data_IF_426242128507
#
_entry.id   IF_426242128507
#
_cell.length_a   1.000
_cell.length_b   1.000
_cell.length_c   1.000
_cell.angle_alpha   90.00
_cell.angle_beta   90.00
_cell.angle_gamma   90.00
#
_symmetry.space_group_name_H-M   'P 1'
#
loop_
_entity.id
_entity.type
_entity.pdbx_description
1 polymer ?
#
# COMPACT_ATOMS: atom_id res chain seq x y z
N UNK A 1 6.17 -3.53 -7.23
CA UNK A 1 6.39 -2.23 -6.95
C UNK A 1 4.79 -1.78 -6.09
N UNK A 2 5.01 -0.52 -5.13
CA UNK A 2 3.72 -0.07 -4.31
C UNK A 2 3.24 0.81 -5.19
N UNK A 3 2.12 1.16 -5.95
CA UNK A 3 1.58 2.67 -6.93
C UNK A 3 0.94 3.74 -5.55
N UNK A 4 0.50 2.90 -4.07
CA UNK A 4 0.07 4.17 -3.28
C UNK A 4 1.03 3.60 -1.79
N UNK A 5 1.82 4.57 -1.78
CA UNK A 5 3.06 4.45 -0.50
C UNK A 5 2.66 5.69 0.50
N UNK A 6 2.59 5.38 1.54
CA UNK A 6 2.62 6.27 2.56
C UNK A 6 3.20 7.48 2.84
N UNK A 7 2.55 9.34 2.57
CA UNK A 7 3.87 10.20 3.13
C UNK A 7 4.38 10.45 3.94
N UNK A 8 5.17 10.99 4.24
CA UNK A 8 6.43 11.19 5.61
C UNK A 8 5.14 11.77 6.83
N UNK A 9 5.57 11.76 7.59
CA UNK A 9 4.47 12.15 8.76
C UNK A 9 5.10 13.90 8.94
N UNK A 10 5.29 14.51 8.33
CA UNK A 10 6.23 15.94 8.52
C UNK A 10 5.27 17.37 8.30
N UNK A 11 5.65 18.05 8.97
CA UNK A 11 4.63 19.58 8.60
C UNK A 11 3.07 19.36 8.55
N UNK A 12 2.82 19.68 7.63
CA UNK A 12 1.24 19.51 7.57
C UNK A 12 0.56 17.78 7.82
N UNK A 13 1.37 16.97 7.45
CA UNK A 13 0.57 15.80 7.76
C UNK A 13 0.96 14.86 9.10
N UNK A 14 2.08 15.77 9.89
CA UNK A 14 2.68 15.34 10.86
C UNK A 14 1.53 14.13 11.77
N UNK A 15 -0.07 15.05 11.82
CA UNK A 15 -0.68 13.62 13.04
C UNK A 15 -1.91 13.35 12.12
N UNK A 16 -2.32 13.93 11.29
CA UNK A 16 -3.74 13.50 10.07
C UNK A 16 -2.43 13.02 8.62
N UNK A 17 -2.60 11.90 8.21
CA UNK A 17 -2.39 11.98 6.50
C UNK A 17 -3.25 12.92 5.47
N UNK A 18 -3.22 12.64 4.06
CA UNK A 18 -3.70 14.14 3.68
C UNK A 18 -4.82 13.03 3.11
N UNK A 19 -5.91 14.21 2.67
CA UNK A 19 -7.62 13.32 2.60
C UNK A 19 -7.47 12.76 1.16
N UNK A 20 -8.50 11.70 1.22
CA UNK A 20 -8.37 10.88 -0.26
C UNK A 20 -7.97 12.00 -1.50
N UNK A 21 -8.92 12.77 -1.18
CA UNK A 21 -8.59 13.70 -2.48
C UNK A 21 -7.68 14.17 -2.62
N UNK A 22 -6.51 15.02 -1.48
CA UNK A 22 -5.43 15.60 -1.77
C UNK A 22 -4.73 14.85 -1.95
N UNK A 23 -4.64 13.27 -1.60
CA UNK A 23 -3.74 12.44 -1.98
C UNK A 23 -3.86 12.05 -3.06
N UNK A 24 -5.03 11.93 -4.03
CA UNK A 24 -5.00 11.58 -5.26
C UNK A 24 -5.09 12.25 -6.55
N UNK A 25 -4.28 13.20 -5.74
CA UNK A 25 -3.68 14.79 -7.20
C UNK A 25 -2.32 14.54 -6.78
N UNK A 26 -1.22 13.69 -6.52
CA UNK A 26 0.18 13.28 -6.09
C UNK A 26 0.50 12.71 -7.44
N UNK A 27 1.51 13.39 -8.35
CA UNK A 27 1.97 12.60 -9.46
C UNK A 27 2.98 11.60 -9.16
N UNK A 28 3.53 11.41 -10.17
CA UNK A 28 5.02 10.48 -10.37
C UNK A 28 6.00 11.30 -9.52
N UNK A 29 6.76 10.48 -8.29
CA UNK A 29 7.50 11.01 -7.93
C UNK A 29 8.62 9.97 -7.11
N UNK A 30 10.14 11.04 -6.97
CA UNK A 30 10.91 10.08 -5.94
C UNK A 30 10.42 10.01 -4.54
N UNK A 31 10.02 9.25 -3.72
CA UNK A 31 10.25 8.68 -2.15
C UNK A 31 11.18 8.29 -1.59
N UNK A 32 11.22 8.84 -0.52
CA UNK A 32 12.38 8.34 0.47
C UNK A 32 11.81 7.24 1.12
N UNK A 33 12.65 6.25 1.16
CA UNK A 33 12.23 4.58 1.86
C UNK A 33 12.09 5.10 3.63
N UNK A 34 10.91 4.77 3.81
CA UNK A 34 10.62 4.94 5.52
C UNK A 34 11.98 3.86 6.03
N UNK A 35 12.75 3.69 7.58
CA UNK A 35 13.02 2.04 7.42
C UNK A 35 12.94 1.05 8.00
N UNK A 36 11.49 0.87 8.05
CA UNK A 36 10.35 -0.05 8.16
C UNK A 36 10.57 -0.49 6.64
N UNK A 37 10.29 0.25 6.04
CA UNK A 37 10.14 -0.24 4.04
C UNK A 37 11.83 -1.07 3.73
N UNK A 38 12.77 0.10 4.18
CA UNK A 38 13.90 -0.49 3.90
C UNK A 38 14.54 -2.03 4.40
N UNK A 39 13.73 -2.39 5.78
CA UNK A 39 14.03 -3.71 6.28
C UNK A 39 13.29 -4.65 5.47
N UNK A 40 12.12 -4.39 5.16
CA UNK A 40 11.13 -5.07 4.89
C UNK A 40 11.62 -5.61 3.16
N UNK A 41 11.82 -4.43 2.80
CA UNK A 41 12.56 -4.79 0.94
C UNK A 41 13.83 -5.63 1.19
N UNK A 42 14.43 -5.69 2.28
CA UNK A 42 15.64 -5.83 2.73
C UNK A 42 15.49 -7.77 3.11
N UNK A 43 14.68 -8.02 3.64
CA UNK A 43 14.02 -9.37 3.91
C UNK A 43 13.90 -9.81 2.54
N UNK A 44 12.80 -9.31 1.69
CA UNK A 44 12.13 -9.93 0.55
C UNK A 44 12.58 -9.69 -0.51
N UNK A 45 13.03 -8.88 -1.33
CA UNK A 45 13.81 -8.70 -2.03
C UNK A 45 15.48 -8.69 -2.09
N UNK A 46 16.46 -7.80 -0.73
CA UNK A 46 17.33 -7.67 -0.52
C UNK A 46 18.30 -8.67 -0.14
N UNK A 47 17.82 -9.70 0.22
CA UNK A 47 18.42 -11.03 0.43
C UNK A 47 18.77 -11.10 1.95
N UNK A 48 18.57 -10.41 2.61
CA UNK A 48 18.82 -9.92 4.05
C UNK A 48 19.44 -8.72 3.91
N UNK A 49 20.58 -8.00 2.99
CA UNK A 49 21.20 -7.13 3.45
C UNK A 49 20.70 -6.07 2.97
N UNK A 50 20.89 -5.14 4.01
CA UNK A 50 20.05 -3.40 4.24
C UNK A 50 20.74 -2.51 3.24
N UNK A 51 22.00 -2.97 3.28
CA UNK A 51 23.06 -1.92 2.40
C UNK A 51 22.66 -1.69 0.84
N UNK A 52 22.09 -3.02 0.56
CA UNK A 52 21.67 -3.10 -1.11
C UNK A 52 20.24 -2.50 -1.55
N UNK A 53 19.61 -2.15 -0.55
CA UNK A 53 18.38 -1.56 -0.62
C UNK A 53 18.36 0.13 -0.93
N UNK A 54 18.17 0.51 -1.88
CA UNK A 54 18.31 1.85 -2.20
C UNK A 54 17.41 2.86 -1.36
N UNK A 55 18.18 4.26 -0.58
CA UNK A 55 17.40 4.67 0.35
C UNK A 55 16.01 5.47 -0.37
N UNK A 56 15.66 5.33 -1.73
CA UNK A 56 14.93 5.72 -2.41
C UNK A 56 14.05 4.82 -3.24
N UNK A 57 12.95 5.56 -3.64
CA UNK A 57 11.97 5.02 -4.87
C UNK A 57 11.71 5.66 -6.01
N UNK A 58 11.46 5.59 -7.12
CA UNK A 58 10.48 6.40 -7.96
C UNK A 58 9.10 5.48 -7.42
N UNK A 59 8.04 6.30 -7.43
CA UNK A 59 6.52 5.20 -7.20
C UNK A 59 5.44 5.72 -8.64
N UNK A 60 5.25 5.35 -8.76
CA UNK A 60 3.54 5.16 -9.64
C UNK A 60 2.64 6.15 -8.83
N UNK A 61 2.03 7.12 -9.33
CA UNK A 61 0.94 7.67 -8.50
C UNK A 61 -0.44 7.25 -8.34
N UNK A 62 -0.77 7.94 -7.16
CA UNK A 62 -2.53 7.81 -7.41
C UNK A 62 -2.96 8.70 -8.83
N UNK A 63 -2.77 9.73 -9.44
CA UNK A 63 -2.97 10.16 -10.45
C UNK A 63 -3.11 9.23 -11.64
N UNK A 64 -1.32 8.63 -12.08
CA UNK A 64 -1.57 7.86 -13.25
C UNK A 64 -2.38 6.73 -12.72
N UNK A 65 -2.76 6.30 -11.73
CA UNK A 65 -3.30 4.70 -11.49
C UNK A 65 -4.69 4.76 -11.71
N UNK A 66 -5.43 6.28 -11.62
CA UNK A 66 -6.92 6.09 -11.92
C UNK A 66 -7.24 6.57 -13.73
N UNK A 67 -5.90 6.63 -14.39
CA UNK A 67 -6.13 7.05 -16.21
C UNK A 67 -6.46 5.26 -16.48
N UNK A 68 -6.20 4.15 -15.24
CA UNK A 68 -6.63 2.61 -15.87
C UNK A 68 -8.01 2.49 -16.04
N UNK A 69 -7.92 1.42 -17.05
CA UNK A 69 -9.38 1.41 -17.29
C UNK A 69 -10.15 0.59 -16.30
N UNK A 70 -9.23 -0.16 -15.60
CA UNK A 70 -9.29 -1.46 -14.78
C UNK A 70 -7.94 -1.41 -13.57
N UNK A 71 -8.12 -1.72 -12.28
CA UNK A 71 -7.07 -2.07 -11.44
C UNK A 71 -7.33 -3.27 -10.83
N UNK A 72 -6.48 -4.31 -11.34
CA UNK A 72 -6.17 -5.92 -10.88
C UNK A 72 -5.33 -5.80 -9.48
N UNK A 73 -6.07 -6.34 -8.67
CA UNK A 73 -5.14 -6.49 -7.37
C UNK A 73 -5.02 -8.24 -7.04
N UNK A 74 -3.87 -8.49 -6.85
CA UNK A 74 -3.66 -9.74 -6.66
C UNK A 74 -2.70 -9.85 -5.54
N UNK A 75 -3.37 -11.10 -4.62
CA UNK A 75 -2.83 -11.57 -3.70
C UNK A 75 -2.28 -12.51 -3.36
N UNK A 76 -1.59 -12.99 -3.11
CA UNK A 76 -0.85 -14.46 -3.46
C UNK A 76 -0.67 -14.59 -1.80
N UNK A 77 -0.84 -14.16 -0.83
CA UNK A 77 -0.40 -14.69 0.89
C UNK A 77 1.01 -15.00 1.45
N UNK A 78 1.96 -14.61 0.25
CA UNK A 78 2.96 -14.75 0.57
C UNK A 78 4.10 -14.03 2.14
N UNK A 79 3.51 -12.47 1.65
CA UNK A 79 4.29 -11.39 2.60
C UNK A 79 3.10 -10.46 2.95
N UNK A 80 1.88 -10.66 2.39
CA UNK A 80 0.70 -9.94 3.18
C UNK A 80 0.38 -10.21 4.06
N UNK A 81 -0.23 -9.30 5.17
CA UNK A 81 -0.73 -9.70 6.70
C UNK A 81 -1.68 -10.23 6.66
N UNK A 82 -2.54 -11.05 7.30
CA UNK A 82 -4.25 -11.65 7.20
C UNK A 82 -5.17 -10.49 7.28
N UNK A 83 -4.98 -9.80 8.32
CA UNK A 83 -5.71 -8.37 8.51
C UNK A 83 -5.84 -7.53 7.66
N UNK A 84 -4.34 -6.88 7.04
CA UNK A 84 -4.43 -6.05 6.41
C UNK A 84 -4.93 -6.35 5.00
N UNK A 85 -5.21 -7.57 4.53
CA UNK A 85 -6.26 -8.47 3.48
C UNK A 85 -6.99 -8.40 3.13
N UNK A 86 -8.00 -8.24 4.96
CA UNK A 86 -9.43 -8.60 4.83
C UNK A 86 -9.79 -6.90 5.32
N UNK A 87 -9.25 -6.09 6.09
CA UNK A 87 -9.29 -4.66 6.14
C UNK A 87 -9.36 -3.84 4.51
N UNK A 88 -8.34 -4.02 4.24
CA UNK A 88 -8.75 -3.25 2.72
C UNK A 88 -9.49 -4.08 1.98
N UNK A 89 -10.14 -4.99 1.72
CA UNK A 89 -11.32 -5.76 1.04
C UNK A 89 -12.79 -4.96 1.70
N UNK A 90 -12.71 -4.82 2.84
CA UNK A 90 -14.04 -4.54 3.82
C UNK A 90 -13.95 -3.08 3.30
N UNK A 91 -12.83 -2.09 3.79
CA UNK A 91 -12.83 -0.89 3.42
C UNK A 91 -12.90 -0.68 1.71
N UNK A 92 -12.55 -0.99 0.61
CA UNK A 92 -13.14 -0.76 -0.26
C UNK A 92 -14.33 -1.25 -1.14
N UNK A 93 -15.04 -2.25 -0.57
CA UNK A 93 -16.67 -3.18 -0.41
C UNK A 93 -17.59 -2.22 0.27
N UNK A 94 -17.29 -0.87 0.96
CA UNK A 94 -18.18 -0.53 2.00
C UNK A 94 -17.56 1.41 1.72
N UNK A 95 -17.16 1.33 0.13
CA UNK A 95 -16.29 3.03 -0.19
C UNK A 95 -15.97 3.74 0.72
N UNK A 96 -14.79 3.16 1.52
CA UNK A 96 -14.17 3.78 2.82
C UNK A 96 -12.71 4.05 2.28
N UNK A 97 -12.66 5.28 1.86
CA UNK A 97 -11.21 5.80 1.61
C UNK A 97 -10.66 6.15 2.30
N UNK A 98 -9.34 5.91 2.57
CA UNK A 98 -8.15 6.93 3.93
C UNK A 98 -6.93 6.43 3.40
N UNK A 99 -6.41 7.68 3.60
CA UNK A 99 -4.86 7.33 2.83
C UNK A 99 -3.96 7.26 3.98
N UNK A 100 -4.37 6.96 5.22
CA UNK A 100 -3.39 5.88 6.31
C UNK A 100 -3.39 4.40 5.65
N UNK A 101 -4.24 4.09 5.21
CA UNK A 101 -3.64 2.71 4.50
C UNK A 101 -4.44 3.10 2.83
N UNK A 102 -3.13 3.15 2.30
CA UNK A 102 -3.16 3.77 0.66
C UNK A 102 -3.79 2.99 -0.05
N UNK A 103 -3.97 1.35 0.09
CA UNK A 103 -4.71 0.68 -0.90
C UNK A 103 -6.09 0.71 -0.73
N UNK A 104 -7.01 1.92 0.27
CA UNK A 104 -8.22 1.70 0.63
C UNK A 104 -8.90 3.09 -0.31
N UNK A 105 -7.86 3.83 -1.01
CA UNK A 105 -8.25 4.71 -1.73
C UNK A 105 -8.94 4.12 -3.09
N UNK A 106 -8.25 3.10 -3.60
CA UNK A 106 -9.22 2.42 -4.69
C UNK A 106 -10.73 1.91 -4.54
N UNK A 107 -11.20 2.53 -3.33
CA UNK A 107 -12.41 2.63 -2.63
C UNK A 107 -13.26 3.85 -4.34
N UNK A 108 -12.45 4.72 -4.66
CA UNK A 108 -13.11 5.39 -5.15
C UNK A 108 -12.57 5.27 -6.53
N UNK A 109 -12.03 4.39 -6.70
CA UNK A 109 -12.10 3.69 -8.49
C UNK A 109 -12.84 3.28 -9.24
N UNK A 110 -13.49 3.86 -10.54
CA UNK A 110 -14.89 2.91 -10.93
C UNK A 110 -14.99 1.53 -11.11
N UNK A 111 -13.53 0.82 -11.01
CA UNK A 111 -13.31 -0.60 -11.96
C UNK A 111 -12.25 -1.39 -11.11
N UNK A 112 -12.27 -2.06 -9.82
CA UNK A 112 -11.16 -2.52 -9.22
C UNK A 112 -11.64 -4.04 -8.88
N UNK A 113 -10.78 -4.94 -9.24
CA UNK A 113 -10.42 -6.09 -9.14
C UNK A 113 -9.64 -7.14 -8.46
N UNK A 114 -9.77 -7.34 -6.92
CA UNK A 114 -9.21 -8.15 -6.04
C UNK A 114 -9.23 -9.39 -6.31
N UNK A 115 -8.35 -10.55 -6.56
CA UNK A 115 -7.47 -11.48 -6.69
C UNK A 115 -7.43 -12.08 -5.87
N UNK A 116 -7.93 -13.43 -5.14
CA UNK A 116 -6.83 -13.90 -3.59
C UNK A 116 -6.88 -14.88 -4.10
N UNK A 117 -5.53 -15.70 -3.84
CA UNK A 117 -4.93 -17.16 -3.66
C UNK A 117 -5.47 -17.55 -2.39
N UNK A 118 -6.65 -18.50 -2.46
CA UNK A 118 -7.39 -19.05 -1.54
C UNK A 118 -6.19 -19.84 -0.01
N UNK A 119 -5.35 -20.25 -0.42
CA UNK A 119 -4.34 -21.30 0.33
C UNK A 119 -3.34 -20.08 0.55
N UNK A 120 -3.41 -18.82 0.45
CA UNK A 120 -2.72 -17.78 0.56
C UNK A 120 -3.34 -16.45 2.09
N UNK A 121 -4.66 -17.24 2.52
CA UNK A 121 -5.62 -16.52 3.11
C UNK A 121 -5.34 -16.95 4.58
N UNK A 122 -4.39 -16.15 5.30
CA UNK A 122 -4.14 -17.02 6.60
C UNK A 122 -5.26 -16.29 7.88
N UNK A 123 -5.07 -17.02 9.04
CA UNK A 123 -5.89 -16.55 9.75
C UNK A 123 -5.65 -15.05 10.96
N UNK A 124 -6.56 -14.27 10.88
CA UNK A 124 -6.27 -13.18 11.72
C UNK A 124 -6.21 -13.91 13.64
N UNK A 125 -5.03 -14.26 14.09
CA UNK A 125 -4.72 -14.21 15.72
C UNK A 125 -3.94 -13.02 16.32
N UNK A 126 -4.55 -13.03 17.29
CA UNK A 126 -3.66 -12.35 18.37
C UNK A 126 -2.23 -13.14 18.60
N UNK A 127 -0.94 -13.36 18.67
CA UNK A 127 0.25 -14.15 18.94
C UNK A 127 0.44 -13.38 19.86
N UNK A 128 0.58 -13.72 21.01
CA UNK A 128 1.47 -13.07 22.25
C UNK A 128 2.74 -13.72 22.50
N UNK A 129 4.04 -13.38 21.61
CA UNK A 129 5.72 -13.64 21.77
C UNK A 129 6.30 -12.87 23.12
#
# INVERSE_FOLDING_TARGET
MSRLGPLKRTGKWKNQPPTPAEYRKLGTRIVELHPVTLSQNARTSGGGNITMVPKSAITVSPQETWLAEKVSIWHAGLHDNPLGQRLTALMISKGLADSAAPMSLLADHPNVQFNYYRGGLGSCSVEMH
#
